data_IF_308962153975
#
_entry.id   IF_308962153975
#
_cell.length_a   1.000
_cell.length_b   1.000
_cell.length_c   1.000
_cell.angle_alpha   90.00
_cell.angle_beta   90.00
_cell.angle_gamma   90.00
#
_symmetry.space_group_name_H-M   'P 1'
#
loop_
_entity.id
_entity.type
_entity.pdbx_description
1 polymer ?
#
# COMPACT_ATOMS: atom_id res chain seq x y z
N UNK A 1 6.03 21.15 0.20
CA UNK A 1 6.23 20.84 1.78
C UNK A 1 6.08 22.35 1.98
N UNK A 2 4.98 22.75 3.31
CA UNK A 2 4.71 23.71 3.78
C UNK A 2 6.18 24.26 4.98
N UNK A 3 6.30 23.12 5.80
CA UNK A 3 7.31 23.18 6.56
C UNK A 3 9.20 23.75 6.19
N UNK A 4 9.13 23.45 4.76
CA UNK A 4 10.67 23.88 4.53
C UNK A 4 10.74 25.62 4.66
N UNK A 5 9.71 25.98 4.44
CA UNK A 5 9.34 27.55 4.76
C UNK A 5 9.62 27.99 5.84
N UNK A 6 9.61 27.25 7.19
CA UNK A 6 9.50 27.29 7.99
C UNK A 6 10.82 27.45 8.94
N UNK A 7 11.79 25.82 8.88
CA UNK A 7 12.85 25.66 9.01
C UNK A 7 13.43 24.16 7.99
N UNK A 8 14.22 24.99 7.37
CA UNK A 8 14.70 23.68 6.16
C UNK A 8 15.40 22.74 6.31
N UNK A 9 16.26 22.82 7.29
CA UNK A 9 16.95 21.65 7.82
C UNK A 9 16.35 20.62 8.36
N UNK A 10 15.65 21.25 9.15
CA UNK A 10 14.12 20.46 10.26
C UNK A 10 13.72 19.90 9.12
N UNK A 11 12.95 20.10 7.83
CA UNK A 11 12.20 19.82 6.77
C UNK A 11 13.19 18.71 6.07
N UNK A 12 14.63 19.04 6.20
CA UNK A 12 14.82 17.93 5.31
C UNK A 12 15.63 16.73 5.79
N UNK A 13 16.05 17.06 7.27
CA UNK A 13 16.24 15.63 8.09
C UNK A 13 15.08 14.70 8.49
N UNK A 14 13.84 15.37 8.54
CA UNK A 14 12.68 15.02 8.88
C UNK A 14 12.18 13.98 7.47
N UNK A 15 12.35 14.68 6.44
CA UNK A 15 11.91 14.02 4.99
C UNK A 15 12.75 12.81 5.07
N UNK A 16 14.10 12.98 4.81
CA UNK A 16 15.45 12.06 4.61
C UNK A 16 14.70 10.98 5.54
N UNK A 17 14.43 10.97 7.06
CA UNK A 17 13.93 9.96 7.99
C UNK A 17 12.85 9.23 7.64
N UNK A 18 11.97 10.14 6.98
CA UNK A 18 10.62 9.32 6.89
C UNK A 18 10.73 8.62 5.46
N UNK A 19 11.54 9.18 4.22
CA UNK A 19 11.89 8.57 2.98
C UNK A 19 12.62 7.15 3.23
N UNK A 20 13.58 6.85 4.64
CA UNK A 20 14.02 5.42 4.78
C UNK A 20 13.33 4.57 5.58
N UNK A 21 11.61 5.45 5.96
CA UNK A 21 10.74 3.91 6.25
C UNK A 21 9.99 4.06 5.06
N UNK A 22 9.75 3.97 4.17
CA UNK A 22 9.01 3.91 3.34
C UNK A 22 9.44 2.65 2.66
N UNK A 23 10.46 1.92 2.77
CA UNK A 23 10.93 0.35 2.23
C UNK A 23 10.05 -0.75 3.15
N UNK A 24 9.42 -0.04 4.14
CA UNK A 24 7.93 -1.04 4.38
C UNK A 24 7.00 -0.69 3.33
N UNK A 25 6.65 -0.04 2.69
CA UNK A 25 5.49 -0.27 1.52
C UNK A 25 6.21 -1.12 0.01
N UNK A 26 5.96 -2.74 0.73
CA UNK A 26 6.27 -3.66 -0.40
C UNK A 26 4.73 -4.16 -0.92
N UNK A 27 4.94 -4.69 -2.15
CA UNK A 27 3.96 -4.90 -2.23
C UNK A 27 3.41 -5.95 -1.75
N UNK A 28 3.98 -7.12 -0.47
CA UNK A 28 3.79 -7.79 0.14
C UNK A 28 2.71 -6.94 1.54
N UNK A 29 3.14 -6.14 1.86
CA UNK A 29 2.42 -5.26 3.29
C UNK A 29 1.81 -4.38 2.95
N UNK A 30 1.58 -3.68 1.62
CA UNK A 30 0.19 -2.63 1.19
C UNK A 30 -0.97 -3.67 1.52
N UNK A 31 -0.84 -4.95 0.94
CA UNK A 31 -1.98 -5.76 1.04
C UNK A 31 -2.55 -5.78 2.29
N UNK A 32 -1.80 -5.36 3.42
CA UNK A 32 -2.18 -5.53 4.77
C UNK A 32 -3.49 -4.52 4.65
N UNK A 33 -3.57 -2.99 4.32
CA UNK A 33 -4.11 -2.06 4.00
C UNK A 33 -5.74 -2.42 3.80
N UNK A 34 -6.11 -3.62 3.30
CA UNK A 34 -6.78 -4.06 3.00
C UNK A 34 -7.98 -4.37 4.35
N UNK A 35 -7.27 -4.33 5.09
CA UNK A 35 -8.12 -4.55 6.34
C UNK A 35 -8.23 -3.35 7.49
N UNK A 36 -7.64 -2.51 6.85
CA UNK A 36 -7.00 -1.19 7.78
C UNK A 36 -8.99 -0.60 7.45
N UNK A 37 -9.46 0.17 8.30
CA UNK A 37 -10.99 0.36 8.62
C UNK A 37 -10.39 2.38 7.95
N UNK A 38 -9.53 2.82 7.83
CA UNK A 38 -9.68 3.95 7.73
C UNK A 38 -9.11 4.26 6.18
N UNK A 39 -8.65 2.83 5.79
CA UNK A 39 -8.61 3.17 3.88
C UNK A 39 -10.06 2.72 3.37
N UNK A 40 -11.00 3.96 2.93
CA UNK A 40 -11.84 3.99 1.99
C UNK A 40 -12.33 2.66 1.07
N UNK A 41 -13.71 2.53 1.58
CA UNK A 41 -13.92 1.08 0.25
C UNK A 41 -13.41 1.86 -1.58
N UNK A 42 -14.00 2.74 -1.88
CA UNK A 42 -13.28 3.42 -3.16
C UNK A 42 -11.60 2.81 -3.63
N UNK A 43 -10.89 3.16 -2.61
CA UNK A 43 -9.34 2.76 -2.34
C UNK A 43 -8.69 1.37 -2.50
N UNK A 44 -9.93 0.74 -1.77
CA UNK A 44 -10.11 -0.89 -1.43
C UNK A 44 -10.22 -1.73 -2.87
N UNK A 45 -10.99 -0.79 -3.50
CA UNK A 45 -11.60 -1.74 -5.24
C UNK A 45 -10.92 -1.43 -5.80
N UNK A 46 -9.66 0.29 -5.90
CA UNK A 46 -8.74 0.06 -6.81
C UNK A 46 -7.37 -0.74 -6.18
N UNK A 47 -7.52 -0.97 -4.94
CA UNK A 47 -5.98 -2.07 -4.73
C UNK A 47 -6.66 -3.32 -5.23
N UNK A 48 -7.60 -3.88 -5.12
CA UNK A 48 -8.03 -5.08 -5.63
C UNK A 48 -8.38 -5.46 -7.20
N UNK A 49 -8.45 -4.18 -7.85
CA UNK A 49 -8.11 -4.00 -9.37
C UNK A 49 -6.64 -3.86 -9.62
N UNK A 50 -5.77 -3.36 -9.11
CA UNK A 50 -3.94 -3.78 -9.33
C UNK A 50 -3.60 -4.95 -8.70
N UNK A 51 -4.72 -5.68 -7.85
CA UNK A 51 -4.33 -7.25 -7.73
C UNK A 51 -4.50 -7.99 -8.87
N UNK A 52 -5.17 -7.80 -9.99
CA UNK A 52 -5.78 -8.42 -10.81
C UNK A 52 -5.00 -8.09 -12.10
N UNK A 53 -4.84 -6.59 -12.30
CA UNK A 53 -4.48 -6.38 -13.71
C UNK A 53 -2.61 -5.94 -13.56
N UNK A 54 -2.20 -5.57 -12.72
CA UNK A 54 -0.74 -5.10 -12.62
C UNK A 54 -0.22 -6.09 -12.34
N UNK A 55 0.84 -6.15 -13.00
CA UNK A 55 1.94 -7.14 -12.91
C UNK A 55 2.85 -6.52 -11.50
N UNK A 56 3.64 -7.62 -10.94
CA UNK A 56 4.49 -7.20 -9.94
C UNK A 56 5.90 -6.94 -11.01
N UNK A 57 6.57 -6.03 -10.47
CA UNK A 57 8.35 -5.95 -10.89
C UNK A 57 8.51 -7.17 -10.13
N UNK A 58 9.74 -7.77 -10.61
CA UNK A 58 11.20 -7.67 -9.66
C UNK A 58 11.82 -6.64 -8.95
N UNK A 59 10.67 -6.42 -7.76
CA UNK A 59 11.37 -4.85 -7.25
C UNK A 59 12.65 -5.94 -6.21
N UNK A 60 13.31 -5.15 -6.13
CA UNK A 60 14.67 -5.79 -4.73
C UNK A 60 14.01 -5.79 -4.20
N UNK A 61 14.26 -6.11 -2.85
CA UNK A 61 13.90 -6.43 -1.45
C UNK A 61 13.45 -5.27 -0.54
N UNK A 62 14.06 -4.36 -1.11
CA UNK A 62 14.21 -3.02 -0.80
C UNK A 62 13.36 -1.95 -2.16
N UNK A 63 12.34 -1.26 -2.39
CA UNK A 63 11.89 -0.02 -2.56
C UNK A 63 12.49 0.90 -2.71
N UNK A 64 13.79 1.46 -3.97
CA UNK A 64 14.09 3.07 -3.86
C UNK A 64 12.83 4.24 -4.10
N UNK A 65 12.29 4.43 -2.79
CA UNK A 65 11.13 5.51 -3.06
C UNK A 65 11.78 6.52 -2.91
N UNK A 66 11.84 7.46 -4.08
CA UNK A 66 11.87 8.73 -4.11
C UNK A 66 11.04 9.28 -3.41
N UNK A 67 11.15 10.02 -2.22
CA UNK A 67 9.86 11.25 -1.52
C UNK A 67 9.41 12.19 -2.46
N UNK A 68 10.09 12.91 -3.36
CA UNK A 68 9.51 13.78 -4.35
C UNK A 68 8.25 12.78 -5.30
N UNK A 69 8.36 11.72 -5.27
CA UNK A 69 7.58 10.35 -6.07
C UNK A 69 6.65 10.20 -5.10
N UNK A 70 6.65 9.46 -4.02
CA UNK A 70 6.02 9.28 -2.87
C UNK A 70 4.97 10.10 -2.78
N UNK A 71 5.02 11.59 -3.03
CA UNK A 71 3.83 12.22 -2.32
C UNK A 71 2.31 12.16 -3.58
N UNK A 72 2.97 11.31 -4.61
CA UNK A 72 2.23 11.92 -5.78
C UNK A 72 1.22 10.63 -5.69
N UNK A 73 1.84 9.90 -5.08
CA UNK A 73 1.98 7.92 -5.13
C UNK A 73 0.61 7.70 -4.10
N UNK A 74 -0.18 6.51 -4.65
CA UNK A 74 -1.95 6.10 -3.97
C UNK A 74 -1.31 4.90 -3.43
N UNK A 75 -2.25 4.40 -3.20
CA UNK A 75 -2.17 2.93 -2.51
C UNK A 75 -1.89 1.71 -3.74
N UNK A 76 -2.69 1.92 -4.51
CA UNK A 76 -2.84 0.93 -5.73
C UNK A 76 -1.74 0.99 -6.37
N UNK A 77 -0.42 1.59 -6.41
CA UNK A 77 0.70 1.93 -7.25
C UNK A 77 1.25 1.02 -6.26
N UNK A 78 0.87 0.78 -6.05
CA UNK A 78 2.23 -0.26 -4.62
C UNK A 78 1.28 -1.69 -4.72
N UNK A 79 0.17 -1.94 -5.52
CA UNK A 79 -0.14 -3.02 -5.03
C UNK A 79 -0.12 -3.99 -6.35
N UNK A 80 0.01 -5.04 -6.69
CA UNK A 80 0.44 -5.76 -7.81
C UNK A 80 -0.07 -6.93 -7.47
N UNK A 81 -0.46 -8.29 -8.27
CA UNK A 81 -0.74 -9.54 -8.76
C UNK A 81 0.05 -10.25 -7.46
N UNK A 82 1.24 -9.59 -6.86
CA UNK A 82 2.00 -10.37 -5.99
C UNK A 82 1.78 -10.15 -4.75
N UNK A 83 1.05 -9.11 -4.97
CA UNK A 83 0.41 -8.73 -3.19
C UNK A 83 -0.86 -9.77 -2.61
N UNK A 84 -1.48 -10.26 -3.38
CA UNK A 84 -2.54 -11.35 -3.58
C UNK A 84 -1.74 -12.53 -2.48
N UNK A 85 -0.73 -12.73 -2.77
CA UNK A 85 -0.10 -14.16 -2.46
C UNK A 85 0.86 -13.99 -1.04
N UNK A 86 0.14 -12.83 0.00
CA UNK A 86 0.28 -12.27 1.28
C UNK A 86 -0.38 -13.10 1.88
N UNK A 87 -2.25 -13.46 1.20
CA UNK A 87 -2.83 -13.99 1.94
C UNK A 87 -2.52 -15.51 1.85
N UNK A 88 -2.27 -16.17 0.73
CA UNK A 88 -2.04 -17.28 1.10
C UNK A 88 -0.32 -17.80 1.60
N UNK A 89 0.52 -16.62 1.75
CA UNK A 89 1.21 -17.14 3.10
C UNK A 89 1.08 -16.99 4.43
N UNK A 90 0.44 -15.66 4.49
CA UNK A 90 -0.01 -15.87 5.62
C UNK A 90 -1.62 -16.96 6.22
N UNK A 91 -2.07 -17.55 5.56
CA UNK A 91 -2.75 -18.64 5.28
C UNK A 91 -4.29 -18.01 5.77
N UNK A 92 -4.58 -17.00 5.44
CA UNK A 92 -5.76 -16.16 5.59
C UNK A 92 -6.73 -16.67 4.19
N UNK A 93 -8.01 -16.67 4.16
CA UNK A 93 -8.91 -16.72 3.17
C UNK A 93 -8.88 -15.47 1.91
N UNK A 94 -8.78 -15.52 1.03
CA UNK A 94 -8.74 -14.45 0.39
C UNK A 94 -9.71 -14.41 -0.75
N UNK A 95 -11.31 -14.80 -0.08
CA UNK A 95 -12.87 -15.51 -0.79
C UNK A 95 -13.17 -13.88 -0.96
N UNK A 96 -13.07 -13.04 -0.11
CA UNK A 96 -13.56 -11.65 -0.11
C UNK A 96 -13.17 -10.66 -0.88
N UNK A 97 -11.76 -11.24 -1.76
CA UNK A 97 -11.05 -9.90 -2.69
C UNK A 97 -11.83 -10.53 -4.26
N UNK A 98 -12.86 -11.72 -4.48
CA UNK A 98 -13.83 -11.57 -4.64
C UNK A 98 -15.04 -10.62 -5.54
N UNK A 99 -15.61 -10.05 -3.78
CA UNK A 99 -16.38 -9.02 -3.71
C UNK A 99 -16.68 -7.70 -2.99
N UNK A 100 -17.50 -7.43 -3.20
CA UNK A 100 -17.12 -5.78 -3.16
C UNK A 100 -16.96 -5.48 -1.84
N UNK A 101 -15.93 -4.41 -1.38
CA UNK A 101 -15.64 -3.97 -0.16
C UNK A 101 -16.98 -3.60 1.13
N UNK A 102 -18.19 -3.10 0.33
CA UNK A 102 -19.21 -2.92 1.15
C UNK A 102 -19.63 -3.72 1.69
N UNK A 103 -19.49 -5.08 1.64
CA UNK A 103 -19.87 -6.18 2.71
C UNK A 103 -19.08 -6.90 3.36
N UNK A 104 -17.79 -6.47 3.06
CA UNK A 104 -17.09 -7.30 4.00
C UNK A 104 -16.74 -7.34 5.48
N UNK A 105 -17.64 -6.57 5.79
CA UNK A 105 -17.46 -6.57 7.50
C UNK A 105 -18.72 -7.95 7.94
N UNK A 106 -19.64 -8.50 6.80
CA UNK A 106 -20.71 -9.08 6.87
C UNK A 106 -20.01 -10.58 6.74
N UNK A 107 -18.84 -10.62 6.28
CA UNK A 107 -18.19 -12.14 5.87
C UNK A 107 -17.65 -12.56 6.81
N UNK A 108 -17.20 -13.98 7.35
CA UNK A 108 -16.91 -14.53 8.07
C UNK A 108 -15.32 -14.89 7.50
N UNK A 109 -14.93 -14.55 6.53
CA UNK A 109 -14.05 -14.48 6.19
C UNK A 109 -13.11 -13.19 6.18
N UNK A 110 -13.22 -12.49 6.87
CA UNK A 110 -13.07 -10.78 6.47
C UNK A 110 -12.41 -10.73 7.84
#
# INVERSE_FOLDING_TARGET
MKYKKIDEEISKVASEKLANHLWYLSEDLVALALFDNQVPHCIKRQMIKATKEVNGKNLAKRPDIKLKNFMDMKFEDFVTKRSALLFKRMSLHDTFLHIDPQIWEHQEDY
#
